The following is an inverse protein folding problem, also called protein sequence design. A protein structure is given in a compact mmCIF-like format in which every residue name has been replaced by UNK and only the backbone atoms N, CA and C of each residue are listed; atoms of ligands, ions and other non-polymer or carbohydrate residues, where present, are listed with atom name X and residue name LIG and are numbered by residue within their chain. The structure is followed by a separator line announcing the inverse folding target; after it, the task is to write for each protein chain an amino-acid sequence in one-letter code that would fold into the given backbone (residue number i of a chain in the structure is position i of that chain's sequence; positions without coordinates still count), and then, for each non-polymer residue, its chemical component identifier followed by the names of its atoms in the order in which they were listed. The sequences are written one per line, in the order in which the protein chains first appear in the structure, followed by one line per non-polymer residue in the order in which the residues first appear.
data_IF_562844661464
#
_entry.id   IF_562844661464
#
_cell.length_a   1.000
_cell.length_b   1.000
_cell.length_c   1.000
_cell.angle_alpha   90.00
_cell.angle_beta   90.00
_cell.angle_gamma   90.00
#
_symmetry.space_group_name_H-M   'P 1'
#
loop_
_entity.id
_entity.type
_entity.pdbx_description
1 polymer ?
#
# COMPACT_ATOMS: atom_id res chain seq x y z
N UNK A 1 -12.87 13.19 46.94
CA UNK A 1 -12.14 13.17 45.62
C UNK A 1 -12.86 12.06 44.69
N UNK A 2 -13.11 13.19 43.49
CA UNK A 2 -13.97 12.43 42.43
C UNK A 2 -13.11 12.00 41.63
N UNK A 3 -13.17 10.76 41.12
CA UNK A 3 -12.91 9.74 40.25
C UNK A 3 -14.03 9.97 38.59
N UNK A 4 -13.87 11.14 38.03
CA UNK A 4 -14.81 11.20 36.57
C UNK A 4 -13.87 10.16 35.94
N UNK A 5 -14.52 9.00 35.25
CA UNK A 5 -14.20 8.21 34.46
C UNK A 5 -14.70 8.17 33.11
N UNK A 6 -13.58 9.15 32.26
CA UNK A 6 -13.74 9.63 30.61
C UNK A 6 -13.60 8.13 29.79
N UNK A 7 -14.73 8.03 29.54
CA UNK A 7 -14.68 6.99 28.25
C UNK A 7 -14.81 7.64 26.89
N UNK A 8 -13.29 7.95 26.96
CA UNK A 8 -12.79 8.18 25.45
C UNK A 8 -13.84 6.92 24.53
N UNK A 9 -14.46 7.10 24.20
CA UNK A 9 -15.13 5.93 22.84
C UNK A 9 -14.29 6.42 21.73
N UNK A 10 -13.16 6.00 21.36
CA UNK A 10 -12.86 6.39 19.93
C UNK A 10 -13.71 6.04 18.66
N UNK A 11 -14.39 7.62 18.52
CA UNK A 11 -15.48 6.94 16.68
C UNK A 11 -14.11 6.73 15.97
N UNK A 12 -14.21 5.40 15.15
CA UNK A 12 -13.37 5.35 13.91
C UNK A 12 -14.44 5.66 12.79
N UNK A 13 -13.74 7.16 12.79
CA UNK A 13 -13.85 7.56 11.26
C UNK A 13 -13.58 6.95 10.53
N UNK A 14 -14.97 5.77 10.14
CA UNK A 14 -14.38 5.35 8.40
C UNK A 14 -14.23 6.32 7.50
N UNK A 15 -13.08 7.21 6.60
CA UNK A 15 -12.76 7.75 6.55
C UNK A 15 -13.14 7.14 4.90
N UNK A 16 -14.13 8.13 4.53
CA UNK A 16 -14.95 7.61 2.77
C UNK A 16 -13.79 8.15 1.96
N UNK A 17 -12.54 6.67 1.65
CA UNK A 17 -11.43 6.93 0.80
C UNK A 17 -12.09 7.37 -0.51
N UNK A 18 -12.20 8.19 -1.13
CA UNK A 18 -12.92 8.84 -2.34
C UNK A 18 -11.68 8.41 -3.13
N UNK A 19 -10.40 8.46 -3.22
CA UNK A 19 -9.38 8.09 -3.99
C UNK A 19 -8.89 6.68 -2.93
N UNK A 20 -7.32 6.28 -3.56
CA UNK A 20 -6.62 5.28 -3.11
C UNK A 20 -5.18 5.62 -2.46
N UNK A 21 -4.92 5.57 -1.67
CA UNK A 21 -3.63 6.03 -0.99
C UNK A 21 -2.29 4.74 -1.12
N UNK A 22 -1.14 5.25 -1.59
CA UNK A 22 -0.11 4.09 -1.47
C UNK A 22 0.86 4.36 -1.37
N UNK A 23 2.08 3.85 0.00
CA UNK A 23 2.82 4.05 0.62
C UNK A 23 4.00 3.04 0.06
N UNK A 24 5.45 3.22 0.11
CA UNK A 24 6.37 2.43 -0.02
C UNK A 24 7.35 2.64 0.40
N UNK A 25 8.00 1.48 1.01
CA UNK A 25 9.53 1.54 2.06
C UNK A 25 10.51 0.81 2.07
N UNK A 26 11.79 1.49 1.46
CA UNK A 26 12.78 0.24 1.39
C UNK A 26 12.80 -0.45 2.88
N UNK A 27 12.45 -0.57 3.86
CA UNK A 27 12.37 -1.40 4.69
C UNK A 27 11.46 -2.33 4.35
N UNK A 28 11.42 -3.02 5.71
CA UNK A 28 10.08 -4.50 5.48
C UNK A 28 9.33 -3.61 6.88
N UNK A 29 8.53 -3.96 6.86
CA UNK A 29 7.35 -3.73 8.24
C UNK A 29 6.51 -2.20 7.84
N UNK A 30 6.78 -1.76 6.75
CA UNK A 30 6.15 -0.44 6.95
C UNK A 30 6.85 0.55 7.78
N UNK A 31 8.35 0.13 8.01
CA UNK A 31 9.65 1.00 9.05
C UNK A 31 10.40 2.16 8.51
N UNK A 32 10.05 3.21 8.91
CA UNK A 32 11.40 4.33 8.35
C UNK A 32 10.99 5.22 7.76
N UNK A 33 12.20 5.41 6.93
CA UNK A 33 11.39 6.94 5.69
C UNK A 33 10.69 6.42 4.68
N UNK A 34 9.65 7.15 4.35
CA UNK A 34 8.33 6.24 2.64
C UNK A 34 9.26 6.62 2.07
N UNK A 35 9.46 6.47 0.86
CA UNK A 35 10.29 6.65 -0.25
C UNK A 35 9.24 6.64 -1.35
N UNK A 36 8.15 6.46 -1.09
CA UNK A 36 6.75 6.84 -2.39
C UNK A 36 5.65 6.35 -1.69
N UNK A 37 5.22 7.75 -2.48
CA UNK A 37 3.63 8.62 -1.80
C UNK A 37 2.74 8.55 -2.91
N UNK A 38 1.30 8.11 -3.08
CA UNK A 38 0.06 8.61 -3.94
C UNK A 38 -0.61 8.57 -2.73
N UNK A 39 -1.01 10.20 -3.07
CA UNK A 39 -2.07 10.41 -1.47
C UNK A 39 -3.64 10.48 -2.44
N UNK A 40 -4.52 10.45 -1.97
CA UNK A 40 -5.92 10.44 -2.86
C UNK A 40 -6.10 10.21 -4.31
N UNK A 41 -5.43 9.79 -4.75
CA UNK A 41 -5.79 9.13 -6.32
C UNK A 41 -6.96 8.64 -6.89
N UNK A 42 -7.24 8.78 -8.09
CA UNK A 42 -8.44 8.03 -8.78
C UNK A 42 -8.32 7.50 -9.90
N UNK A 43 -6.99 7.46 -10.20
CA UNK A 43 -6.01 6.67 -11.40
C UNK A 43 -5.98 5.39 -11.32
N UNK A 44 -6.67 4.38 -12.62
CA UNK A 44 -6.57 3.13 -12.76
C UNK A 44 -5.65 2.99 -14.03
N UNK A 45 -4.79 1.74 -13.87
CA UNK A 45 -3.55 1.06 -14.60
C UNK A 45 -2.76 0.94 -13.69
N UNK A 46 -1.43 0.95 -14.77
CA UNK A 46 -0.35 0.04 -13.80
C UNK A 46 0.85 1.20 -14.07
N UNK A 47 1.39 1.23 -12.41
CA UNK A 47 2.67 2.11 -12.27
C UNK A 47 3.87 1.54 -11.87
N UNK A 48 4.79 2.31 -12.09
CA UNK A 48 6.05 1.78 -11.46
C UNK A 48 6.68 2.62 -10.48
N UNK A 49 7.13 2.15 -9.04
CA UNK A 49 7.36 2.44 -8.30
C UNK A 49 8.72 3.50 -8.64
N UNK A 50 9.01 4.30 -8.06
CA UNK A 50 9.89 5.64 -8.98
C UNK A 50 11.17 5.31 -8.97
N UNK A 51 12.18 5.30 -10.34
CA UNK A 51 13.49 4.97 -10.45
C UNK A 51 14.34 6.02 -9.31
N UNK A 52 14.17 6.96 -8.97
CA UNK A 52 14.65 8.11 -7.90
C UNK A 52 14.94 7.73 -6.48
N UNK A 53 13.17 6.95 -6.53
CA UNK A 53 12.97 6.45 -5.61
C UNK A 53 14.05 4.84 -4.91
N UNK A 54 14.47 4.67 -6.04
CA UNK A 54 15.55 3.02 -5.70
C UNK A 54 15.48 1.91 -6.32
N UNK A 55 13.81 2.29 -7.63
CA UNK A 55 13.10 0.84 -8.03
C UNK A 55 13.07 -0.37 -6.96
N UNK A 56 12.95 -0.41 -5.57
CA UNK A 56 13.07 -1.77 -5.22
C UNK A 56 12.72 -1.45 -3.46
N UNK A 57 10.71 -1.51 -3.49
CA UNK A 57 10.15 -1.26 -2.66
C UNK A 57 9.76 -2.11 -1.70
N UNK A 58 10.31 -2.80 -0.58
CA UNK A 58 10.31 -4.07 -0.20
C UNK A 58 9.21 -4.16 1.39
N UNK A 59 8.35 -3.31 1.28
CA UNK A 59 6.94 -3.08 2.24
C UNK A 59 5.83 -1.88 1.63
N UNK A 60 4.82 -2.10 1.16
CA UNK A 60 4.16 -1.48 0.70
C UNK A 60 2.94 -1.33 1.74
N UNK A 61 1.83 -0.51 1.89
CA UNK A 61 0.65 -0.06 2.09
C UNK A 61 0.41 0.92 1.40
N UNK A 62 -0.94 0.25 1.26
CA UNK A 62 -2.29 0.95 0.18
C UNK A 62 -3.53 1.26 1.66
N UNK A 63 -4.24 2.48 1.32
CA UNK A 63 -5.46 2.77 1.69
C UNK A 63 -6.12 3.12 0.78
N UNK A 64 -7.63 1.84 0.96
CA UNK A 64 -8.48 1.82 -0.14
C UNK A 64 -10.03 1.31 0.20
N UNK A 65 -10.52 2.31 -0.79
CA UNK A 65 -12.12 0.96 -0.36
C UNK A 65 -12.28 0.26 -1.64
N UNK A 66 -12.59 -0.76 -0.82
CA UNK A 66 -12.11 -2.53 -1.68
C UNK A 66 -13.66 -2.60 -2.33
N UNK A 67 -14.89 -1.62 -2.11
CA UNK A 67 -15.94 -1.49 -3.18
C UNK A 67 -15.86 -1.08 -4.21
N UNK A 68 -14.48 0.04 -4.28
CA UNK A 68 -14.47 0.95 -5.32
C UNK A 68 -12.78 0.26 -6.42
N UNK A 69 -11.80 0.03 -5.49
CA UNK A 69 -10.64 -0.35 -5.68
C UNK A 69 -10.31 -2.04 -5.61
N UNK A 70 -9.52 -2.26 -6.30
CA UNK A 70 -8.17 -3.55 -6.25
C UNK A 70 -7.46 -3.08 -6.29
N UNK A 71 -6.47 -3.57 -5.94
CA UNK A 71 -4.50 -3.17 -5.57
C UNK A 71 -3.96 -4.68 -6.05
N UNK A 72 -2.50 -4.69 -7.03
CA UNK A 72 -2.27 -5.33 -7.24
C UNK A 72 -0.65 -5.10 -7.22
N UNK A 73 0.18 -5.96 -6.35
CA UNK A 73 1.83 -5.74 -6.91
C UNK A 73 2.23 -6.32 -7.01
N UNK A 74 3.28 -5.97 -8.12
CA UNK A 74 3.87 -7.35 -9.04
C UNK A 74 5.99 -6.82 -8.90
N UNK A 75 6.55 -8.10 -8.91
CA UNK A 75 7.91 -7.84 -8.26
C UNK A 75 8.94 -7.88 -10.02
N UNK A 76 8.04 -7.38 -11.20
CA UNK A 76 8.52 -6.83 -12.19
C UNK A 76 8.37 -5.10 -12.48
N UNK A 77 8.95 -4.26 -13.31
CA UNK A 77 8.14 -3.01 -13.65
C UNK A 77 6.75 -3.69 -14.41
N UNK A 78 6.04 -2.39 -14.92
CA UNK A 78 4.86 -2.43 -15.46
C UNK A 78 4.37 -3.67 -15.27
N UNK A 79 3.71 -4.07 -14.20
CA UNK A 79 2.84 -4.94 -14.38
C UNK A 79 2.88 -6.02 -14.69
N UNK A 80 4.41 -6.27 -14.90
CA UNK A 80 4.41 -7.90 -16.00
C UNK A 80 4.85 -8.65 -14.40
N UNK A 81 3.85 -9.79 -14.73
CA UNK A 81 3.86 -11.05 -14.39
C UNK A 81 2.68 -12.09 -14.43
N UNK A 82 3.14 -13.42 -14.97
CA UNK A 82 2.35 -14.45 -15.59
C UNK A 82 1.32 -14.92 -14.81
N UNK A 83 1.14 -14.70 -13.41
CA UNK A 83 0.05 -14.79 -12.28
C UNK A 83 -0.58 -13.60 -12.18
N UNK A 84 -0.48 -12.77 -12.49
CA UNK A 84 -1.85 -11.29 -12.20
C UNK A 84 -1.57 -10.82 -11.11
N UNK A 85 0.13 -10.97 -10.29
CA UNK A 85 0.22 -10.21 -9.37
C UNK A 85 -0.27 -10.58 -7.86
N UNK A 86 0.05 -9.66 -6.62
CA UNK A 86 -0.03 -10.36 -4.96
C UNK A 86 -0.85 -9.53 -4.71
N UNK A 87 -2.38 -9.33 -4.77
CA UNK A 87 -3.09 -8.51 -4.44
C UNK A 87 -3.12 -7.90 -2.77
N UNK A 88 -3.32 -6.68 -2.63
CA UNK A 88 -3.30 -5.60 -1.54
C UNK A 88 -4.61 -5.82 -0.28
N UNK A 89 -4.51 -5.76 0.92
CA UNK A 89 -5.39 -5.65 1.80
C UNK A 89 -5.18 -4.38 2.22
N UNK A 90 -6.06 -3.48 2.17
CA UNK A 90 -6.56 -2.02 2.59
C UNK A 90 -6.29 -1.72 3.95
N UNK A 91 -5.11 -1.08 4.04
CA UNK A 91 -4.56 -0.56 5.11
C UNK A 91 -3.69 -1.26 6.44
N UNK A 92 -3.50 -2.97 5.60
CA UNK A 92 -2.41 -3.80 5.48
C UNK A 92 -1.15 -3.31 5.20
N UNK A 93 -0.27 -3.60 6.03
CA UNK A 93 1.28 -3.32 5.45
C UNK A 93 1.66 -5.09 5.19
N UNK A 94 2.16 -5.27 3.76
CA UNK A 94 2.49 -5.94 2.54
C UNK A 94 3.65 -5.94 3.06
N UNK A 95 4.58 -6.97 3.33
CA UNK A 95 6.05 -7.44 3.20
C UNK A 95 6.33 -8.66 1.78
N UNK A 96 7.15 -7.85 1.27
CA UNK A 96 7.95 -8.72 0.29
C UNK A 96 8.93 -9.90 1.36
N UNK A 97 8.72 -11.07 1.27
CA UNK A 97 9.51 -11.86 1.97
C UNK A 97 9.28 -13.21 1.15
N UNK A 98 10.41 -13.52 -0.10
CA UNK A 98 10.56 -14.84 -0.72
C UNK A 98 12.10 -15.50 0.14
N UNK A 99 12.14 -14.95 1.03
CA UNK A 99 13.05 -15.01 1.41
C UNK A 99 14.69 -15.00 0.73
N UNK A 100 15.00 -14.81 -0.55
CA UNK A 100 15.60 -13.98 -1.26
C UNK A 100 15.85 -12.96 -1.19
N UNK A 101 16.89 -12.14 -0.89
CA UNK A 101 17.23 -10.95 -0.73
C UNK A 101 17.42 -9.82 -1.56
N UNK A 102 16.93 -10.35 -3.16
CA UNK A 102 17.18 -9.83 -4.73
C UNK A 102 16.09 -9.61 -5.32
N UNK A 103 15.21 -10.15 -4.25
CA UNK A 103 13.49 -9.60 -5.31
C UNK A 103 12.86 -8.51 -4.06
N UNK A 104 11.70 -7.15 -4.78
CA UNK A 104 11.39 -6.55 -4.59
C UNK A 104 10.05 -6.49 -5.24
N UNK A 105 9.42 -5.46 -4.81
CA UNK A 105 8.18 -4.73 -5.18
C UNK A 105 8.85 -3.76 -6.30
N UNK A 106 7.93 -3.44 -7.78
CA UNK A 106 8.69 -2.90 -8.80
C UNK A 106 7.61 -2.02 -9.46
N UNK A 107 6.72 -2.34 -9.67
CA UNK A 107 5.33 -2.08 -9.86
C UNK A 107 3.84 -2.54 -9.30
N UNK A 108 2.68 -1.30 -9.34
CA UNK A 108 1.43 -2.01 -9.13
C UNK A 108 0.35 -1.82 -9.47
N UNK A 109 -0.60 -2.37 -9.78
CA UNK A 109 -1.86 -1.93 -10.78
C UNK A 109 -3.26 -2.21 -10.24
N UNK A 110 -3.55 -0.89 -10.34
CA UNK A 110 -4.94 -0.71 -9.76
C UNK A 110 -6.26 -0.75 -10.57
N UNK A 111 -7.05 -1.73 -10.29
CA UNK A 111 -7.92 -1.95 -11.17
C UNK A 111 -9.47 -1.64 -10.46
N UNK A 112 -10.31 -1.40 -11.01
CA UNK A 112 -12.06 -0.64 -10.41
C UNK A 112 -12.64 -2.41 -9.46
N UNK A 113 -12.88 -2.74 -8.59
CA UNK A 113 -13.61 -3.43 -7.86
C UNK A 113 -15.13 -3.98 -8.74
#
# INVERSE_FOLDING_TARGET
MKVLSALIGSIALAATVSGYEIQGWHKQACDGVEEYMVDGSTETGCFNFDEEAGHRVFSVQANFDSDNFVIHIFPEENCKDGSGGTPLESGACYNWNDGSKDQAIYSYKVVKA
#
